data_IF_969772382036
#
_entry.id   IF_969772382036
#
_cell.length_a   1.000
_cell.length_b   1.000
_cell.length_c   1.000
_cell.angle_alpha   90.00
_cell.angle_beta   90.00
_cell.angle_gamma   90.00
#
_symmetry.space_group_name_H-M   'P 1'
#
loop_
_entity.id
_entity.type
_entity.pdbx_description
1 polymer ?
#
# COMPACT_ATOMS: atom_id res chain seq x y z
N UNK A 1 -17.95 11.65 -5.24
CA UNK A 1 -18.51 10.16 -4.92
C UNK A 1 -17.27 9.64 -5.30
N UNK A 2 -17.10 8.77 -3.89
CA UNK A 2 -16.51 7.87 -3.66
C UNK A 2 -17.43 6.43 -3.99
N UNK A 3 -17.00 5.49 -4.44
CA UNK A 3 -18.01 4.85 -5.14
C UNK A 3 -17.90 3.39 -3.44
N UNK A 4 -18.99 3.70 -3.36
CA UNK A 4 -19.08 2.66 -2.25
C UNK A 4 -18.07 1.39 -2.32
N UNK A 5 -17.24 0.65 -1.52
CA UNK A 5 -16.72 -0.65 -0.97
C UNK A 5 -16.77 -1.71 -2.22
N UNK A 6 -18.79 -2.00 -1.72
CA UNK A 6 -18.91 -3.17 -2.25
C UNK A 6 -19.43 -3.15 -4.27
N UNK A 7 -19.17 -1.98 -4.47
CA UNK A 7 -19.14 -1.32 -6.05
C UNK A 7 -17.48 -1.76 -6.60
N UNK A 8 -16.91 -0.88 -6.01
CA UNK A 8 -15.47 -1.39 -5.87
C UNK A 8 -14.69 -2.95 -6.23
N UNK A 9 -15.62 -3.52 -5.63
CA UNK A 9 -15.35 -4.85 -5.18
C UNK A 9 -16.53 -5.79 -6.63
N UNK A 10 -17.54 -5.55 -6.90
CA UNK A 10 -18.07 -6.04 -7.80
C UNK A 10 -17.16 -5.32 -9.16
N UNK A 11 -16.89 -4.45 -9.70
CA UNK A 11 -15.98 -3.73 -10.84
C UNK A 11 -14.72 -4.49 -10.60
N UNK A 12 -13.89 -4.62 -9.43
CA UNK A 12 -12.56 -5.42 -9.18
C UNK A 12 -13.07 -6.86 -9.84
N UNK A 13 -14.04 -7.64 -9.55
CA UNK A 13 -14.40 -9.19 -9.92
C UNK A 13 -15.14 -9.20 -11.34
N UNK A 14 -15.08 -8.15 -11.47
CA UNK A 14 -15.97 -8.22 -13.27
C UNK A 14 -14.09 -7.76 -14.18
N UNK A 15 -13.69 -6.92 -13.99
CA UNK A 15 -12.38 -6.47 -14.72
C UNK A 15 -11.53 -7.81 -14.57
N UNK A 16 -11.34 -8.81 -13.31
CA UNK A 16 -10.42 -9.74 -13.49
C UNK A 16 -10.98 -10.69 -14.56
N UNK A 17 -12.32 -10.51 -14.35
CA UNK A 17 -12.68 -11.96 -14.73
C UNK A 17 -12.21 -13.57 -14.68
N UNK A 18 -12.14 -13.82 -15.68
CA UNK A 18 -11.61 -15.47 -15.39
C UNK A 18 -10.46 -15.21 -14.67
N UNK A 19 -9.36 -14.67 -14.52
CA UNK A 19 -8.21 -14.51 -13.18
C UNK A 19 -8.80 -14.96 -11.92
N UNK A 20 -10.08 -13.80 -11.61
CA UNK A 20 -10.82 -14.10 -10.49
C UNK A 20 -11.16 -15.27 -10.01
N UNK A 21 -12.25 -15.84 -11.21
CA UNK A 21 -12.77 -17.36 -10.87
C UNK A 21 -11.80 -18.30 -10.40
N UNK A 22 -10.51 -18.36 -11.37
CA UNK A 22 -9.41 -19.25 -11.66
C UNK A 22 -8.19 -19.32 -9.67
N UNK A 23 -8.67 -17.82 -9.44
CA UNK A 23 -7.59 -17.69 -8.27
C UNK A 23 -8.64 -17.99 -7.02
N UNK A 24 -9.68 -17.57 -7.06
CA UNK A 24 -10.85 -17.84 -5.99
C UNK A 24 -10.70 -19.42 -5.62
N UNK A 25 -10.78 -20.28 -6.96
CA UNK A 25 -11.00 -21.53 -7.23
C UNK A 25 -9.76 -21.89 -6.14
N UNK A 26 -8.63 -21.68 -6.56
CA UNK A 26 -7.33 -22.24 -5.86
C UNK A 26 -7.25 -22.02 -4.70
N UNK A 27 -7.56 -20.55 -4.33
CA UNK A 27 -7.74 -19.90 -2.49
C UNK A 27 -9.12 -20.91 -1.84
N UNK A 28 -9.52 -22.06 -2.69
CA UNK A 28 -10.15 -22.97 -1.65
C UNK A 28 -9.00 -23.71 -0.77
N UNK A 29 -8.65 -24.57 -1.51
CA UNK A 29 -7.62 -25.52 -1.64
C UNK A 29 -6.13 -25.54 -0.61
N UNK A 30 -5.58 -24.29 -1.54
CA UNK A 30 -4.28 -23.80 -2.05
C UNK A 30 -4.15 -22.71 -1.07
N UNK A 31 -3.21 -22.18 -0.63
CA UNK A 31 -2.62 -21.14 0.53
C UNK A 31 -1.42 -20.21 -0.52
N UNK A 32 -1.25 -19.25 -0.47
CA UNK A 32 -0.22 -18.36 -0.82
C UNK A 32 0.40 -17.71 0.03
N UNK A 33 1.51 -17.21 -0.61
CA UNK A 33 1.98 -16.08 0.25
C UNK A 33 2.61 -14.52 -0.42
N UNK A 34 1.96 -13.35 -0.46
CA UNK A 34 2.45 -12.31 -0.46
C UNK A 34 3.20 -11.45 -0.04
N UNK A 35 4.37 -11.39 -0.40
CA UNK A 35 4.99 -10.01 -0.04
C UNK A 35 4.73 -8.56 -1.09
N UNK A 36 3.84 -7.70 -0.24
CA UNK A 36 3.63 -6.94 -0.95
C UNK A 36 5.06 -5.82 -0.49
N UNK A 37 5.81 -5.47 -2.01
CA UNK A 37 6.83 -3.97 -2.07
C UNK A 37 6.73 -2.84 -2.66
N UNK A 38 6.37 -2.01 -1.85
CA UNK A 38 5.65 -0.55 -2.63
C UNK A 38 6.44 0.38 -2.01
N UNK A 39 6.61 1.32 -2.66
CA UNK A 39 7.57 2.56 -2.46
C UNK A 39 6.13 3.68 -1.14
N UNK A 40 6.64 4.33 -0.34
CA UNK A 40 5.84 5.24 0.46
C UNK A 40 5.03 5.86 -0.94
N UNK A 41 3.49 5.75 -0.29
CA UNK A 41 2.09 6.87 -0.85
C UNK A 41 1.68 6.25 -2.21
N UNK A 42 2.15 4.95 -2.44
CA UNK A 42 1.46 3.62 -3.36
C UNK A 42 0.35 3.50 -3.42
N UNK A 43 -0.24 3.69 -2.21
CA UNK A 43 -1.67 2.93 -1.95
C UNK A 43 -1.65 1.41 -1.52
N UNK A 44 -0.24 1.03 -0.91
CA UNK A 44 -0.44 -0.61 -0.17
C UNK A 44 -1.84 -0.96 -0.08
N UNK A 45 -2.25 -0.08 1.72
CA UNK A 45 -3.12 -0.50 2.17
C UNK A 45 -4.49 -0.51 1.51
N UNK A 46 -4.75 -0.07 0.39
CA UNK A 46 -5.51 0.02 -0.11
C UNK A 46 -5.67 -1.30 -1.36
N UNK A 47 -4.72 -1.57 -1.97
CA UNK A 47 -4.74 -3.01 -2.85
C UNK A 47 -4.65 -4.11 -1.86
N UNK A 48 -4.40 -4.20 -0.68
CA UNK A 48 -4.69 -5.32 0.47
C UNK A 48 -5.53 -5.39 0.97
N UNK A 49 -6.54 -4.36 1.20
CA UNK A 49 -8.43 -4.12 1.74
C UNK A 49 -8.70 -4.76 0.64
N UNK A 50 -8.65 -4.13 -0.85
CA UNK A 50 -9.39 -4.92 -2.10
C UNK A 50 -9.03 -6.21 -2.24
N UNK A 51 -8.38 -6.62 -2.04
CA UNK A 51 -7.67 -8.08 -2.54
C UNK A 51 -8.30 -8.87 -1.45
N UNK A 52 -8.98 -8.19 -0.09
CA UNK A 52 -9.27 -9.02 1.50
C UNK A 52 -10.86 -8.74 0.99
N UNK A 53 -11.64 -8.16 0.46
CA UNK A 53 -12.66 -7.74 0.62
C UNK A 53 -13.37 -8.42 -1.00
N UNK A 54 -12.06 -8.89 -1.86
CA UNK A 54 -12.81 -9.46 -3.17
C UNK A 54 -12.52 -10.98 -2.98
N UNK A 55 -11.88 -11.56 -2.13
CA UNK A 55 -11.81 -12.60 -1.75
C UNK A 55 -12.17 -12.87 -0.04
N UNK A 56 -13.10 -12.72 0.52
CA UNK A 56 -13.35 -12.73 1.49
C UNK A 56 -13.17 -13.97 2.89
N UNK A 57 -12.41 -13.57 3.61
CA UNK A 57 -12.15 -14.71 4.32
C UNK A 57 -10.80 -15.49 4.09
N UNK A 58 -10.37 -15.79 2.68
CA UNK A 58 -9.26 -16.10 2.34
C UNK A 58 -7.90 -15.63 2.29
N UNK A 59 -7.56 -14.39 2.55
CA UNK A 59 -6.59 -13.73 2.99
C UNK A 59 -6.64 -13.07 4.38
N UNK A 60 -5.11 -13.15 4.81
CA UNK A 60 -4.96 -12.49 5.98
C UNK A 60 -3.71 -11.41 6.01
N UNK A 61 -4.07 -9.65 6.36
CA UNK A 61 -2.71 -9.51 6.14
C UNK A 61 -1.87 -8.90 7.32
N UNK A 62 -0.96 -9.58 7.55
CA UNK A 62 -0.28 -9.11 8.80
C UNK A 62 1.16 -7.71 7.95
N UNK A 63 0.58 -6.64 8.81
CA UNK A 63 1.23 -5.81 8.74
C UNK A 63 1.62 -5.69 10.12
N UNK A 64 3.46 -6.11 9.53
CA UNK A 64 4.26 -5.13 10.61
C UNK A 64 4.74 -4.08 11.38
N UNK A 65 4.00 -3.36 10.31
CA UNK A 65 3.91 -1.47 10.94
C UNK A 65 2.60 -1.09 12.06
N UNK A 66 1.98 -2.23 12.10
CA UNK A 66 0.67 -2.14 13.05
C UNK A 66 1.00 -3.04 14.24
N UNK A 67 1.65 -4.26 14.00
CA UNK A 67 2.44 -4.99 15.04
C UNK A 67 2.69 -4.21 15.95
N UNK A 68 4.02 -3.67 15.15
CA UNK A 68 5.11 -2.71 15.69
C UNK A 68 4.57 -2.21 17.05
N UNK A 69 3.62 -0.68 16.49
CA UNK A 69 2.60 -0.09 17.43
C UNK A 69 1.98 -1.05 18.31
N UNK A 70 1.07 -1.16 18.26
CA UNK A 70 0.33 -2.27 19.02
C UNK A 70 1.67 -3.15 19.94
N UNK A 71 2.64 -3.46 19.72
CA UNK A 71 3.48 -3.61 21.10
C UNK A 71 3.93 -2.41 21.57
N UNK A 72 4.28 -1.18 21.19
CA UNK A 72 4.69 -0.06 21.58
C UNK A 72 3.52 0.16 22.31
N UNK A 73 1.93 0.68 21.95
CA UNK A 73 0.91 0.90 22.92
C UNK A 73 0.97 -0.34 23.69
N UNK A 74 0.97 -1.37 23.83
CA UNK A 74 0.99 -2.65 25.01
C UNK A 74 2.53 -2.05 26.17
N UNK A 75 3.39 -1.98 25.66
CA UNK A 75 4.73 -1.82 26.56
C UNK A 75 4.42 0.13 27.18
N UNK A 76 3.42 0.89 26.86
CA UNK A 76 3.44 1.76 27.31
C UNK A 76 1.97 1.48 28.83
N UNK A 77 1.33 1.02 28.43
CA UNK A 77 0.63 0.80 28.86
C UNK A 77 0.83 -0.34 30.10
N UNK A 78 1.48 -1.34 30.14
CA UNK A 78 1.86 -2.37 30.81
C UNK A 78 3.15 -2.67 30.37
N UNK A 79 4.21 -2.40 31.14
CA UNK A 79 5.84 -2.67 31.05
C UNK A 79 6.07 -3.92 31.33
N UNK A 80 5.76 -4.40 32.40
CA UNK A 80 5.82 -5.50 33.28
C UNK A 80 5.24 -7.00 32.69
N UNK A 81 4.24 -6.48 32.19
CA UNK A 81 3.32 -7.49 31.14
C UNK A 81 3.73 -7.61 30.04
N UNK A 82 4.43 -6.66 29.35
CA UNK A 82 5.52 -6.96 28.22
C UNK A 82 7.08 -7.37 28.28
N UNK A 83 7.22 -7.31 29.13
CA UNK A 83 8.40 -8.24 29.64
C UNK A 83 8.59 -9.03 30.17
N UNK A 84 7.47 -9.63 30.33
CA UNK A 84 7.04 -11.02 30.77
C UNK A 84 7.11 -12.17 29.34
N UNK A 85 6.72 -11.47 28.04
CA UNK A 85 6.28 -11.76 27.05
C UNK A 85 7.41 -11.58 26.24
N UNK A 86 8.50 -10.37 26.44
CA UNK A 86 9.21 -10.14 25.42
C UNK A 86 10.52 -10.03 26.05
N UNK A 87 11.76 -10.15 25.05
CA UNK A 87 12.69 -10.02 25.88
C UNK A 87 13.67 -8.17 25.91
N UNK A 88 14.26 -8.05 27.07
CA UNK A 88 14.71 -6.60 27.59
C UNK A 88 15.14 -5.60 26.03
N UNK A 89 15.33 -6.52 25.40
CA UNK A 89 16.38 -5.89 24.32
C UNK A 89 14.77 -5.68 23.46
N UNK A 90 14.52 -6.67 23.13
CA UNK A 90 13.08 -5.89 21.96
C UNK A 90 12.15 -4.76 22.71
N UNK A 91 12.10 -5.00 23.83
CA UNK A 91 11.43 -3.68 24.28
C UNK A 91 12.31 -2.39 24.32
N UNK A 92 13.22 -2.35 24.52
CA UNK A 92 14.26 -1.00 24.75
C UNK A 92 14.08 -0.63 22.98
N UNK A 93 14.43 -1.63 22.10
CA UNK A 93 14.15 -1.08 20.49
C UNK A 93 13.24 -0.84 20.32
N UNK A 94 12.15 -1.73 20.30
CA UNK A 94 10.71 -0.93 20.68
C UNK A 94 10.49 0.37 20.88
N UNK A 95 10.59 0.72 22.16
CA UNK A 95 10.89 2.31 22.67
C UNK A 95 11.68 3.04 21.85
N UNK A 96 12.78 2.59 21.53
CA UNK A 96 13.40 4.11 20.86
C UNK A 96 13.46 3.56 18.98
N UNK A 97 12.47 2.86 18.54
CA UNK A 97 11.86 2.94 17.15
C UNK A 97 10.95 3.97 16.86
N UNK A 98 11.20 3.95 15.80
CA UNK A 98 10.22 5.68 14.99
C UNK A 98 9.92 5.77 13.31
N UNK A 99 9.37 6.27 13.38
CA UNK A 99 9.11 6.35 11.60
C UNK A 99 10.77 6.87 10.93
N UNK A 100 11.56 7.22 11.55
CA UNK A 100 13.24 7.72 11.33
C UNK A 100 14.13 7.06 11.48
N UNK A 101 13.68 6.00 12.90
CA UNK A 101 14.83 5.16 13.40
C UNK A 101 13.68 3.68 13.12
N UNK A 102 14.28 2.91 12.22
CA UNK A 102 13.68 1.49 12.47
C UNK A 102 14.23 0.10 13.21
N UNK A 103 13.34 -0.39 13.65
CA UNK A 103 14.04 -1.19 14.86
C UNK A 103 15.51 -2.15 13.70
N UNK A 104 15.96 -2.96 14.55
CA UNK A 104 17.22 -3.77 14.12
C UNK A 104 16.45 -5.19 13.83
N UNK A 105 17.38 -5.79 13.23
CA UNK A 105 17.34 -6.99 12.72
C UNK A 105 17.05 -7.87 13.38
N UNK A 106 18.03 -8.44 14.75
CA UNK A 106 16.98 -8.88 15.47
C UNK A 106 15.91 -9.18 16.09
N UNK A 107 15.01 -7.96 16.25
CA UNK A 107 14.11 -7.77 16.50
C UNK A 107 13.24 -7.61 15.87
N UNK A 108 13.72 -7.45 14.84
CA UNK A 108 12.55 -7.59 13.06
C UNK A 108 12.85 -9.51 13.02
N UNK A 109 13.88 -10.02 13.22
CA UNK A 109 13.40 -11.45 13.35
C UNK A 109 12.39 -11.96 14.42
N UNK A 110 12.46 -11.55 15.34
CA UNK A 110 11.76 -12.24 16.81
C UNK A 110 10.16 -11.89 16.47
N UNK A 111 10.10 -10.52 16.03
CA UNK A 111 8.42 -10.27 15.98
C UNK A 111 8.01 -11.21 14.39
N UNK A 112 8.90 -10.97 13.33
CA UNK A 112 8.53 -11.77 12.41
C UNK A 112 8.20 -13.52 13.07
N UNK A 113 9.40 -14.08 13.17
CA UNK A 113 8.99 -15.39 13.67
C UNK A 113 7.58 -15.27 14.45
N UNK A 114 7.20 -14.66 15.48
CA UNK A 114 6.09 -14.90 16.09
C UNK A 114 5.03 -14.28 15.20
N UNK A 115 5.07 -13.40 14.30
CA UNK A 115 3.65 -13.21 13.66
C UNK A 115 3.35 -14.55 12.79
N UNK A 116 4.38 -15.61 12.62
CA UNK A 116 4.20 -16.30 11.51
C UNK A 116 3.73 -18.33 12.62
N UNK A 117 4.06 -17.99 13.59
CA UNK A 117 3.34 -18.95 14.52
C UNK A 117 1.81 -18.85 14.24
N UNK A 118 0.92 -17.87 14.64
CA UNK A 118 -0.41 -18.04 15.30
C UNK A 118 -0.94 -17.58 13.41
N UNK A 119 -0.63 -18.24 12.17
CA UNK A 119 -1.28 -18.42 10.78
C UNK A 119 -2.31 -19.60 10.87
N UNK A 120 -3.47 -18.83 10.91
CA UNK A 120 -4.69 -19.84 10.76
C UNK A 120 -4.03 -20.66 9.28
N UNK A 121 -4.54 -21.52 9.66
CA UNK A 121 -3.88 -22.85 8.67
C UNK A 121 -4.43 -22.54 7.07
N UNK A 122 -5.79 -22.05 7.27
CA UNK A 122 -6.63 -22.06 5.96
C UNK A 122 -6.45 -20.54 5.14
N UNK A 123 -5.83 -19.78 5.69
CA UNK A 123 -5.60 -18.76 4.75
C UNK A 123 -4.28 -18.38 4.43
N UNK A 124 -4.55 -18.01 3.08
CA UNK A 124 -3.19 -16.80 2.29
C UNK A 124 -2.90 -15.89 2.97
N UNK A 125 -1.84 -15.38 2.99
CA UNK A 125 -1.12 -14.48 4.11
C UNK A 125 -0.32 -13.08 2.76
N UNK A 126 -0.66 -12.14 3.59
CA UNK A 126 -0.20 -11.13 2.55
C UNK A 126 0.18 -9.96 4.01
N UNK A 127 2.12 -10.23 3.58
CA UNK A 127 3.01 -9.37 4.00
C UNK A 127 3.09 -7.92 4.21
N UNK A 128 2.85 -7.29 5.03
CA UNK A 128 3.05 -5.55 4.59
C UNK A 128 3.77 -5.07 5.49
N UNK A 129 4.99 -4.85 4.91
CA UNK A 129 6.08 -4.00 5.30
C UNK A 129 7.30 -4.59 6.11
N UNK A 130 7.86 -5.85 5.28
CA UNK A 130 8.47 -6.32 5.21
C UNK A 130 9.51 -6.66 4.01
N UNK A 131 10.03 -6.98 3.20
CA UNK A 131 11.96 -6.07 3.45
C UNK A 131 11.10 -4.45 3.60
N UNK A 132 12.09 -3.96 5.07
CA UNK A 132 11.97 -2.21 4.71
C UNK A 132 13.66 -2.11 4.54
N UNK A 133 14.58 -3.13 4.75
CA UNK A 133 16.09 -2.51 4.92
C UNK A 133 16.66 -3.70 4.58
N UNK A 134 17.55 -3.16 3.55
CA UNK A 134 18.74 -4.08 2.39
C UNK A 134 19.05 -5.45 3.47
N UNK A 135 19.78 -5.51 5.05
CA UNK A 135 19.86 -6.46 5.73
C UNK A 135 18.96 -7.28 6.25
N UNK A 136 17.25 -6.86 5.72
CA UNK A 136 16.44 -7.96 6.25
C UNK A 136 16.30 -9.15 5.18
N UNK A 137 16.79 -8.74 3.30
CA UNK A 137 16.17 -9.73 2.57
C UNK A 137 17.08 -10.80 2.91
N UNK A 138 18.01 -11.53 3.34
CA UNK A 138 18.32 -12.57 3.73
C UNK A 138 17.58 -13.40 4.78
N UNK A 139 16.73 -12.41 5.41
CA UNK A 139 15.57 -13.24 6.77
C UNK A 139 14.49 -13.60 5.33
N UNK A 140 14.15 -12.72 5.21
CA UNK A 140 12.33 -12.88 3.85
C UNK A 140 12.92 -13.44 2.98
N UNK A 141 14.16 -14.00 2.36
CA UNK A 141 14.53 -15.36 1.50
C UNK A 141 14.42 -16.42 2.32
N UNK A 142 15.10 -16.63 3.19
CA UNK A 142 15.36 -18.10 4.23
C UNK A 142 14.00 -18.41 4.34
N UNK A 143 12.76 -17.36 4.48
CA UNK A 143 11.76 -17.64 5.28
C UNK A 143 10.70 -18.63 4.05
N UNK A 144 11.47 -17.81 2.82
CA UNK A 144 10.31 -17.76 1.59
C UNK A 144 10.72 -19.27 1.09
N UNK A 145 12.03 -19.44 1.47
CA UNK A 145 12.49 -20.89 1.00
C UNK A 145 11.49 -22.30 1.86
N UNK A 146 11.89 -21.69 3.23
CA UNK A 146 10.87 -22.52 3.87
C UNK A 146 9.23 -22.93 3.82
N UNK A 147 8.60 -21.97 3.60
CA UNK A 147 7.42 -21.90 3.02
C UNK A 147 7.30 -22.67 1.47
N UNK A 148 8.21 -22.26 0.32
CA UNK A 148 8.43 -22.84 -0.66
C UNK A 148 8.59 -24.63 -0.64
N UNK A 149 9.96 -25.32 0.23
CA UNK A 149 9.76 -26.51 0.77
C UNK A 149 8.77 -26.91 1.33
N UNK A 150 7.79 -26.36 1.90
CA UNK A 150 6.26 -26.50 2.26
C UNK A 150 5.49 -26.69 1.27
N UNK A 151 5.48 -26.82 -0.06
CA UNK A 151 4.90 -26.37 -1.12
C UNK A 151 3.66 -25.56 -1.04
N UNK A 152 4.46 -24.61 -0.56
CA UNK A 152 3.10 -23.44 -0.84
C UNK A 152 4.16 -22.05 -2.07
N UNK A 153 3.33 -21.96 -2.53
CA UNK A 153 3.73 -20.28 -3.39
C UNK A 153 3.81 -19.00 -2.66
N UNK A 154 4.85 -18.99 -2.93
CA UNK A 154 5.53 -17.27 -1.91
C UNK A 154 6.32 -16.53 -3.69
N UNK A 155 4.64 -15.25 -3.57
CA UNK A 155 5.24 -14.30 -4.34
C UNK A 155 5.51 -13.30 -3.74
N UNK A 156 6.89 -11.89 -4.17
CA UNK A 156 7.02 -10.76 -3.89
C UNK A 156 6.27 -9.87 -4.83
N UNK A 157 5.24 -9.54 -4.57
CA UNK A 157 4.43 -8.49 -5.85
C UNK A 157 4.64 -6.53 -5.30
N UNK A 158 5.62 -6.52 -6.23
CA UNK A 158 5.82 -5.12 -6.47
C UNK A 158 5.12 -3.83 -7.41
N UNK A 159 4.47 -3.49 -6.79
CA UNK A 159 3.79 -2.27 -7.25
C UNK A 159 4.71 -0.79 -7.21
N UNK A 160 4.33 -0.64 -8.94
CA UNK A 160 5.59 0.42 -9.21
C UNK A 160 4.34 1.74 -9.92
N UNK A 161 4.77 2.55 -9.37
CA UNK A 161 3.93 4.38 -9.63
C UNK A 161 5.04 5.14 -10.06
N UNK A 162 4.67 6.13 -10.72
CA UNK A 162 5.34 7.09 -11.30
C UNK A 162 5.76 8.06 -9.87
N UNK A 163 7.31 8.66 -9.82
CA UNK A 163 7.26 8.86 -8.49
C UNK A 163 6.51 10.65 -8.82
N UNK A 164 6.07 11.38 -9.90
CA UNK A 164 5.49 12.23 -10.11
C UNK A 164 4.43 11.77 -9.47
N UNK A 165 3.56 10.65 -9.61
CA UNK A 165 2.66 10.35 -9.33
C UNK A 165 2.14 10.44 -7.55
N UNK A 166 3.65 9.88 -6.91
CA UNK A 166 4.04 9.62 -5.30
C UNK A 166 3.96 10.75 -5.12
N UNK A 167 4.20 12.16 -5.57
CA UNK A 167 5.01 13.31 -5.12
C UNK A 167 3.75 14.24 -5.14
N UNK A 168 2.93 14.22 -5.95
CA UNK A 168 1.72 14.69 -5.82
C UNK A 168 0.57 14.63 -4.88
N UNK A 169 0.96 13.34 -4.75
CA UNK A 169 -0.29 12.14 -3.48
C UNK A 169 0.24 12.65 -2.05
N UNK A 170 1.66 12.79 -2.28
CA UNK A 170 2.12 13.23 -0.48
C UNK A 170 1.54 14.79 -0.43
N UNK A 171 2.29 15.67 -1.28
CA UNK A 171 1.63 17.47 -1.27
C UNK A 171 0.45 17.31 -1.04
N UNK A 172 -0.73 16.79 -1.74
CA UNK A 172 -1.53 16.96 -1.67
C UNK A 172 -3.00 16.48 -0.28
N UNK A 173 -1.56 15.40 0.54
CA UNK A 173 -2.03 14.80 1.66
C UNK A 173 -2.33 16.30 2.37
N UNK A 174 -3.94 15.90 3.42
CA UNK A 174 -4.58 16.51 4.23
C UNK A 174 -4.95 15.73 5.21
N UNK A 175 -4.57 16.69 6.76
CA UNK A 175 -4.87 15.62 7.87
C UNK A 175 -6.11 16.84 9.02
N UNK A 176 -6.58 16.61 9.93
CA UNK A 176 -7.33 17.08 10.74
C UNK A 176 -6.57 17.02 12.30
N UNK A 177 -6.26 18.79 12.57
CA UNK A 177 -5.57 18.57 13.19
C UNK A 177 -5.99 17.61 14.73
N UNK A 178 -7.60 17.81 14.97
CA UNK A 178 -8.60 17.61 16.05
C UNK A 178 -8.45 16.42 16.39
N UNK A 179 -8.65 15.56 15.05
CA UNK A 179 -9.54 14.00 15.33
C UNK A 179 -8.23 13.28 13.84
N UNK A 180 -7.34 13.43 13.95
CA UNK A 180 -6.40 13.12 12.83
C UNK A 180 -7.13 12.42 11.36
N UNK A 181 -8.28 12.50 11.50
CA UNK A 181 -8.70 12.12 9.92
C UNK A 181 -7.69 12.92 8.71
N UNK A 182 -7.59 12.02 8.01
CA UNK A 182 -7.01 12.11 6.67
C UNK A 182 -7.48 12.57 5.23
N UNK A 183 -7.31 12.93 4.47
CA UNK A 183 -7.67 13.01 3.11
C UNK A 183 -6.86 14.09 2.23
N UNK A 184 -7.50 13.85 0.56
CA UNK A 184 -6.46 14.51 -0.34
C UNK A 184 -7.33 15.04 -1.28
N UNK A 185 -6.65 16.19 -1.67
CA UNK A 185 -7.27 17.51 -1.59
C UNK A 185 -7.10 17.31 -3.40
N UNK A 186 -6.65 16.08 -4.27
CA UNK A 186 -6.45 15.63 -5.55
C UNK A 186 -7.78 15.52 -5.78
N UNK A 187 -8.22 14.05 -5.11
CA UNK A 187 -9.65 13.51 -4.74
C UNK A 187 -11.03 13.51 -4.03
N UNK A 188 -11.09 14.76 -3.77
CA UNK A 188 -12.03 15.12 -2.37
C UNK A 188 -13.13 15.24 -2.97
N UNK A 189 -14.24 15.07 -2.27
CA UNK A 189 -16.04 15.57 -2.59
C UNK A 189 -16.02 17.00 -2.30
N UNK A 190 -16.49 17.67 -3.50
CA UNK A 190 -17.35 19.35 -3.50
C UNK A 190 -17.55 19.50 -2.01
N UNK A 191 -18.44 18.85 -1.43
CA UNK A 191 -19.40 19.26 0.24
C UNK A 191 -17.89 19.47 1.48
N UNK A 192 -16.69 18.94 0.81
CA UNK A 192 -15.63 19.15 1.83
C UNK A 192 -14.77 20.53 1.64
N UNK A 193 -14.69 21.47 0.08
CA UNK A 193 -13.97 22.52 -0.44
C UNK A 193 -14.59 23.54 0.60
N UNK A 194 -13.34 24.65 0.86
CA UNK A 194 -13.81 26.02 0.84
C UNK A 194 -12.43 26.48 0.47
N UNK A 195 -12.64 27.96 0.03
CA UNK A 195 -11.81 28.78 -0.53
C UNK A 195 -11.60 29.94 0.63
N UNK A 196 -10.14 29.99 0.65
CA UNK A 196 -9.81 31.01 1.21
C UNK A 196 -9.53 32.47 0.27
N UNK A 197 -10.38 33.72 0.86
CA UNK A 197 -9.85 34.77 0.17
C UNK A 197 -8.36 35.48 0.18
N UNK A 198 -7.39 35.26 1.31
CA UNK A 198 -6.59 36.19 1.61
C UNK A 198 -5.84 35.26 0.48
N UNK A 199 -5.76 34.26 0.85
CA UNK A 199 -4.39 33.25 0.17
C UNK A 199 -4.83 32.81 -1.67
N UNK A 200 -5.67 33.06 -1.67
CA UNK A 200 -6.42 32.50 -2.68
C UNK A 200 -6.51 30.87 -3.21
N UNK A 201 -6.14 30.33 -2.22
CA UNK A 201 -5.88 28.78 -2.31
C UNK A 201 -7.83 27.79 -1.71
N UNK A 202 -7.43 26.81 -2.14
CA UNK A 202 -8.45 25.71 -2.34
C UNK A 202 -8.46 25.27 -1.05
N UNK A 203 -9.18 24.52 -0.14
CA UNK A 203 -8.91 23.80 1.41
C UNK A 203 -9.77 22.84 1.25
N UNK A 204 -9.46 22.19 2.31
CA UNK A 204 -10.56 20.76 2.87
C UNK A 204 -10.69 21.26 4.47
N UNK A 205 -12.56 20.84 4.13
CA UNK A 205 -13.02 20.94 5.68
C UNK A 205 -12.58 19.78 6.20
N UNK A 206 -12.57 19.03 7.32
CA UNK A 206 -12.80 17.94 8.38
C UNK A 206 -14.60 17.85 8.26
N UNK A 207 -15.02 16.81 7.55
CA UNK A 207 -16.69 16.39 7.63
C UNK A 207 -16.50 16.37 9.11
N UNK A 208 -15.88 15.85 10.00
CA UNK A 208 -16.39 15.00 11.37
C UNK A 208 -16.08 16.57 12.49
N UNK A 209 -15.48 17.26 12.20
CA UNK A 209 -15.10 18.41 13.27
C UNK A 209 -15.38 19.73 12.81
N UNK A 210 -15.78 20.22 11.04
CA UNK A 210 -15.85 21.37 10.67
C UNK A 210 -15.05 22.49 10.46
N UNK A 211 -13.67 22.15 11.01
CA UNK A 211 -12.10 23.03 10.92
C UNK A 211 -11.36 22.24 9.47
N UNK A 212 -10.53 23.40 9.37
CA UNK A 212 -9.93 22.90 7.82
C UNK A 212 -8.71 21.90 8.49
N UNK A 213 -8.37 21.07 7.27
CA UNK A 213 -7.63 20.06 7.23
C UNK A 213 -6.46 20.96 7.08
N UNK A 214 -5.11 20.57 7.40
CA UNK A 214 -4.10 20.97 7.05
C UNK A 214 -2.75 19.84 6.71
N UNK A 215 -1.76 20.74 6.04
CA UNK A 215 -0.99 19.52 5.49
C UNK A 215 -0.21 18.69 6.44
N UNK A 216 -0.04 17.39 6.19
CA UNK A 216 0.72 16.59 7.12
C UNK A 216 1.70 16.42 7.49
N UNK A 217 2.40 17.09 8.46
CA UNK A 217 3.57 16.90 8.53
C UNK A 217 4.73 15.77 9.10
N UNK A 218 5.55 16.02 8.15
CA UNK A 218 6.09 14.92 7.88
C UNK A 218 5.78 14.25 6.48
N UNK A 219 5.13 14.95 5.43
CA UNK A 219 4.69 14.64 3.82
C UNK A 219 4.82 15.80 3.95
N UNK A 220 6.06 16.20 3.69
CA UNK A 220 6.93 17.44 2.91
C UNK A 220 7.80 16.48 1.80
N UNK A 221 8.07 17.20 0.95
CA UNK A 221 8.70 16.38 -0.16
C UNK A 221 10.34 17.21 0.42
N UNK A 222 11.10 16.10 0.60
CA UNK A 222 12.19 15.79 1.82
C UNK A 222 12.97 14.86 1.24
N UNK A 223 14.40 15.21 1.75
CA UNK A 223 15.48 14.54 1.25
C UNK A 223 15.27 13.38 2.15
N UNK A 224 14.58 13.25 3.15
CA UNK A 224 14.18 12.01 4.20
C UNK A 224 13.23 11.05 3.10
N UNK A 225 12.14 11.77 2.58
CA UNK A 225 11.09 10.96 1.44
C UNK A 225 11.81 10.05 0.18
N UNK A 226 12.76 11.17 -0.07
CA UNK A 226 13.26 10.14 -1.48
C UNK A 226 14.65 9.00 -0.76
N UNK A 227 15.16 9.51 0.39
CA UNK A 227 16.14 8.43 0.61
C UNK A 227 15.06 7.35 0.98
N UNK A 228 14.21 7.01 1.32
CA UNK A 228 13.56 5.62 1.51
C UNK A 228 13.02 5.04 0.25
N UNK A 229 12.66 5.91 -0.62
CA UNK A 229 12.41 5.73 -2.06
C UNK A 229 13.37 4.99 -2.84
N UNK A 230 14.59 5.49 -2.77
CA UNK A 230 15.86 4.89 -3.20
C UNK A 230 16.26 3.82 -2.37
N UNK A 231 16.33 3.78 -1.10
CA UNK A 231 16.58 2.46 -0.22
C UNK A 231 15.22 1.42 -0.85
N UNK A 232 13.64 1.53 -0.98
CA UNK A 232 13.00 0.67 -1.52
C UNK A 232 13.60 0.06 -2.80
N UNK A 233 14.27 0.78 -3.77
CA UNK A 233 14.13 0.37 -5.16
C UNK A 233 15.78 -0.78 -4.99
N UNK A 234 16.70 -0.43 -4.26
CA UNK A 234 17.82 -0.89 -3.74
C UNK A 234 17.43 -1.95 -3.08
N UNK A 235 16.31 -2.25 -2.26
CA UNK A 235 15.65 -3.70 -1.82
C UNK A 235 15.19 -4.32 -2.89
N UNK A 236 14.22 -3.63 -3.76
CA UNK A 236 13.64 -4.06 -4.72
C UNK A 236 14.37 -5.34 -6.02
N UNK A 237 15.11 -4.28 -6.71
CA UNK A 237 16.35 -5.11 -7.28
C UNK A 237 17.06 -6.26 -6.75
N UNK A 238 17.63 -5.99 -5.27
CA UNK A 238 18.46 -7.03 -4.93
C UNK A 238 17.20 -8.13 -4.52
N UNK A 239 16.38 -7.88 -4.38
CA UNK A 239 15.09 -9.41 -4.13
C UNK A 239 15.25 -9.56 -5.40
N UNK A 240 14.67 -9.13 -6.60
CA UNK A 240 14.47 -9.89 -7.88
C UNK A 240 15.98 -10.23 -8.28
N UNK A 241 16.85 -9.88 -8.09
CA UNK A 241 18.24 -10.46 -8.22
C UNK A 241 18.13 -11.85 -7.57
N UNK A 242 18.00 -11.95 -6.28
CA UNK A 242 17.77 -13.20 -5.90
C UNK A 242 16.52 -14.21 -5.96
N UNK A 243 15.54 -13.60 -6.31
CA UNK A 243 14.54 -14.54 -6.55
C UNK A 243 15.13 -15.07 -8.35
N UNK A 244 15.31 -13.87 -9.06
CA UNK A 244 15.67 -14.41 -10.31
C UNK A 244 17.18 -15.53 -10.18
N UNK A 245 17.54 -15.45 -9.57
CA UNK A 245 18.88 -16.80 -9.32
C UNK A 245 18.32 -17.98 -8.61
N UNK A 246 17.12 -18.00 -8.06
CA UNK A 246 16.55 -18.92 -7.51
C UNK A 246 16.03 -20.38 -8.44
N UNK A 247 16.03 -20.88 -8.37
CA UNK A 247 15.65 -22.48 -9.33
C UNK A 247 14.53 -22.67 -9.30
N UNK A 248 13.71 -22.22 -7.89
CA UNK A 248 12.67 -22.92 -7.49
C UNK A 248 11.05 -22.08 -8.12
N UNK A 249 10.49 -23.30 -8.52
CA UNK A 249 9.31 -22.46 -9.35
C UNK A 249 8.23 -22.21 -8.41
N UNK A 250 8.04 -22.53 -7.00
CA UNK A 250 7.57 -21.59 -6.08
C UNK A 250 7.62 -20.77 -5.78
N UNK A 251 9.07 -19.61 -5.88
CA UNK A 251 9.30 -18.64 -5.42
C UNK A 251 9.09 -17.49 -6.37
N UNK A 252 8.21 -16.40 -6.90
CA UNK A 252 8.52 -15.92 -8.02
C UNK A 252 8.01 -13.81 -7.51
N UNK A 253 8.91 -13.42 -8.85
CA UNK A 253 8.97 -11.66 -8.40
C UNK A 253 8.22 -11.01 -9.37
N UNK A 254 6.85 -10.18 -9.20
CA UNK A 254 6.25 -10.14 -9.62
C UNK A 254 6.04 -8.50 -9.91
N UNK A 255 6.60 -7.58 -10.72
CA UNK A 255 6.51 -6.23 -11.08
C UNK A 255 5.68 -6.12 -11.87
N UNK A 256 4.69 -5.02 -11.11
CA UNK A 256 3.01 -4.53 -11.79
C UNK A 256 3.19 -3.02 -11.89
N UNK A 257 3.13 -2.48 -12.93
CA UNK A 257 2.80 -0.76 -13.05
C UNK A 257 1.26 -0.56 -12.82
N UNK A 258 1.05 0.16 -12.34
CA UNK A 258 -0.26 0.93 -11.69
C UNK A 258 -0.79 2.30 -12.63
N UNK A 259 0.09 2.19 -13.90
CA UNK A 259 -0.47 3.40 -14.81
C UNK A 259 0.03 2.69 -16.63
N UNK A 260 -0.78 3.06 -17.21
CA UNK A 260 -0.75 2.78 -19.07
C UNK A 260 -0.26 3.88 -19.88
N UNK A 261 0.68 3.43 -20.85
CA UNK A 261 1.04 4.67 -22.02
C UNK A 261 -0.42 5.31 -22.16
N UNK A 262 0.00 6.71 -22.96
CA UNK A 262 -1.72 7.25 -23.14
C UNK A 262 -1.74 6.59 -24.60
N UNK A 263 -1.14 6.46 -25.14
CA UNK A 263 -1.48 6.07 -26.78
C UNK A 263 -1.70 4.73 -26.62
N UNK A 264 -1.91 3.70 -25.32
CA UNK A 264 -2.12 2.37 -25.84
C UNK A 264 -3.83 2.47 -24.66
N UNK A 265 -4.01 3.62 -24.19
CA UNK A 265 -4.97 3.40 -23.34
C UNK A 265 -6.84 3.32 -24.24
N UNK A 266 -7.29 1.87 -24.28
CA UNK A 266 -8.66 1.70 -24.70
C UNK A 266 -9.34 1.43 -23.78
N UNK A 267 -8.98 1.42 -22.71
CA UNK A 267 -10.23 1.27 -21.80
C UNK A 267 -10.99 2.89 -21.61
N UNK A 268 -12.16 2.77 -20.64
CA UNK A 268 -13.17 3.85 -20.28
C UNK A 268 -12.26 4.26 -19.45
N UNK A 269 -12.37 5.86 -19.48
CA UNK A 269 -12.23 6.52 -18.29
C UNK A 269 -12.51 6.42 -16.96
N UNK A 270 -13.23 5.97 -16.55
CA UNK A 270 -13.33 4.90 -15.40
C UNK A 270 -12.75 4.25 -14.75
N UNK A 271 -11.41 3.91 -15.50
CA UNK A 271 -10.44 2.97 -15.40
C UNK A 271 -9.35 3.99 -14.39
N UNK A 272 -9.46 4.60 -14.68
CA UNK A 272 -8.37 5.89 -14.94
C UNK A 272 -8.69 6.74 -13.31
N UNK A 273 -7.32 7.34 -12.45
CA UNK A 273 -7.06 7.74 -11.25
C UNK A 273 -7.69 8.96 -12.22
N UNK A 274 -8.24 9.85 -11.06
CA UNK A 274 -9.42 11.33 -11.58
C UNK A 274 -8.68 12.18 -10.64
N UNK A 275 -8.04 13.10 -10.96
CA UNK A 275 -8.00 14.38 -9.63
C UNK A 275 -8.83 15.21 -10.62
N UNK A 276 -8.95 16.06 -9.11
CA UNK A 276 -10.17 17.23 -9.47
C UNK A 276 -9.44 18.63 -9.83
N UNK A 277 -9.73 19.55 -10.12
CA UNK A 277 -9.03 20.88 -10.26
C UNK A 277 -10.49 21.52 -9.66
N UNK A 278 -10.67 22.47 -8.87
CA UNK A 278 -11.35 23.25 -8.23
C UNK A 278 -11.29 25.03 -9.02
N UNK A 279 -12.13 25.59 -9.10
CA UNK A 279 -12.32 26.76 -9.99
C UNK A 279 -13.81 27.59 -8.78
N UNK A 280 -13.20 29.00 -8.47
CA UNK A 280 -13.84 30.07 -8.07
C UNK A 280 -14.88 30.76 -9.07
N UNK A 281 -16.01 30.61 -9.36
CA UNK A 281 -16.67 31.94 -10.26
C UNK A 281 -16.64 33.00 -9.56
N UNK A 282 -17.29 34.04 -10.41
CA UNK A 282 -17.70 35.64 -9.89
C UNK A 282 -18.41 36.00 -8.66
N UNK A 283 -19.24 34.81 -8.69
CA UNK A 283 -20.47 35.05 -7.87
C UNK A 283 -19.55 33.87 -6.44
N UNK A 284 -18.77 33.82 -6.20
CA UNK A 284 -18.12 32.90 -5.27
C UNK A 284 -18.35 31.31 -4.92
N UNK A 285 -19.16 31.01 -6.65
CA UNK A 285 -19.90 29.64 -6.36
C UNK A 285 -18.21 28.69 -6.68
N UNK A 286 -18.05 27.36 -5.80
CA UNK A 286 -16.87 26.99 -6.40
C UNK A 286 -17.29 25.38 -7.22
N UNK A 287 -16.82 25.66 -7.93
CA UNK A 287 -16.80 24.14 -8.83
C UNK A 287 -15.41 23.42 -9.49
N UNK A 288 -15.87 22.18 -9.78
CA UNK A 288 -14.89 20.87 -9.58
C UNK A 288 -14.99 20.69 -10.64
N UNK A 289 -14.02 19.91 -11.75
CA UNK A 289 -13.55 19.22 -13.09
C UNK A 289 -12.81 18.34 -12.83
N UNK A 290 -13.52 16.63 -13.19
CA UNK A 290 -12.64 15.49 -13.01
C UNK A 290 -11.83 15.32 -14.41
N UNK A 291 -10.26 15.30 -14.36
CA UNK A 291 -9.52 14.73 -15.77
C UNK A 291 -8.51 13.56 -15.28
N UNK A 292 -8.19 12.82 -15.65
CA UNK A 292 -7.45 11.88 -15.49
C UNK A 292 -5.92 12.57 -15.47
N UNK A 293 -5.13 11.44 -13.62
CA UNK A 293 -4.20 12.01 -13.75
C UNK A 293 -3.10 11.66 -14.24
N UNK A 294 -2.22 12.13 -15.00
CA UNK A 294 -1.18 12.01 -15.68
C UNK A 294 -0.14 12.40 -14.94
N UNK A 295 1.25 11.04 -15.64
CA UNK A 295 2.94 11.32 -15.16
C UNK A 295 3.82 11.42 -16.62
N UNK A 296 4.71 11.07 -15.98
CA UNK A 296 5.74 10.43 -17.29
C UNK A 296 6.45 9.69 -16.76
N UNK A 297 6.92 8.08 -17.49
CA UNK A 297 7.53 7.47 -18.13
C UNK A 297 8.55 7.25 -19.19
N UNK A 298 9.84 7.01 -18.67
CA UNK A 298 10.59 6.86 -20.10
C UNK A 298 10.25 8.09 -20.80
N UNK A 299 10.26 9.28 -20.64
CA UNK A 299 10.15 10.70 -21.39
C UNK A 299 8.53 10.58 -22.27
N UNK A 300 7.73 9.00 -21.86
CA UNK A 300 6.45 9.17 -22.75
C UNK A 300 5.03 9.51 -21.46
N UNK A 301 3.77 10.05 -22.00
CA UNK A 301 2.91 10.14 -20.78
C UNK A 301 1.99 8.73 -20.62
N UNK A 302 1.83 8.90 -19.47
CA UNK A 302 1.03 7.86 -18.74
C UNK A 302 0.36 8.33 -18.01
N UNK A 303 -1.13 7.26 -18.12
CA UNK A 303 -2.09 7.34 -17.10
C UNK A 303 -2.11 6.82 -16.04
N UNK A 304 -2.59 7.38 -14.65
CA UNK A 304 -2.79 6.24 -13.59
C UNK A 304 -4.01 5.69 -13.80
N UNK A 305 -3.65 4.18 -13.33
CA UNK A 305 -4.83 3.72 -13.30
C UNK A 305 -5.46 4.06 -11.46
N UNK A 306 -6.74 3.82 -11.61
CA UNK A 306 -7.36 3.63 -10.18
C UNK A 306 -6.83 2.68 -9.47
N UNK A 307 -7.36 2.89 -8.25
CA UNK A 307 -7.08 1.10 -7.31
C UNK A 307 -7.95 0.02 -7.45
N UNK A 308 -9.01 0.70 -8.13
CA UNK A 308 -9.77 -1.05 -8.08
C UNK A 308 -9.59 -1.59 -9.82
N UNK A 309 -9.13 -1.30 -10.88
CA UNK A 309 -8.53 -1.46 -11.80
C UNK A 309 -7.39 -1.95 -11.66
N UNK A 310 -6.10 -1.62 -10.91
CA UNK A 310 -4.88 -2.06 -10.84
C UNK A 310 -5.49 -3.07 -9.46
N UNK A 311 -6.05 -3.41 -8.88
CA UNK A 311 -6.05 -4.47 -8.32
C UNK A 311 -6.68 -5.87 -9.26
N UNK A 312 -7.63 -5.42 -9.66
CA UNK A 312 -8.02 -6.17 -11.43
C UNK A 312 -7.08 -7.02 -11.88
N UNK A 313 -6.30 -5.79 -12.56
CA UNK A 313 -4.86 -6.45 -12.88
C UNK A 313 -4.06 -7.52 -12.01
N UNK A 314 -3.67 -6.91 -10.65
CA UNK A 314 -2.95 -7.69 -9.88
C UNK A 314 -3.56 -9.13 -9.86
N UNK A 315 -4.98 -9.28 -9.65
CA UNK A 315 -5.53 -10.08 -9.75
C UNK A 315 -5.12 -11.36 -11.43
N UNK A 316 -5.32 -10.51 -12.18
CA UNK A 316 -4.80 -11.26 -13.54
C UNK A 316 -3.44 -11.84 -13.62
N UNK A 317 -2.33 -11.32 -12.63
CA UNK A 317 -1.05 -11.25 -12.90
C UNK A 317 -0.78 -12.08 -11.94
N UNK A 318 -1.18 -12.82 -10.44
CA UNK A 318 -1.13 -13.60 -9.58
C UNK A 318 -1.74 -14.69 -10.12
N UNK A 319 -2.95 -14.79 -10.93
CA UNK A 319 -3.32 -16.07 -11.40
C UNK A 319 -2.66 -16.31 -12.84
N UNK A 320 -1.81 -15.39 -13.47
CA UNK A 320 -1.14 -16.02 -14.33
C UNK A 320 0.18 -16.70 -13.90
N UNK A 321 0.51 -16.05 -13.34
CA UNK A 321 1.95 -16.89 -12.12
C UNK A 321 1.39 -17.96 -11.88
N UNK A 322 0.79 -18.60 -11.07
CA UNK A 322 0.05 -19.33 -10.30
C UNK A 322 -0.01 -20.62 -11.42
N UNK A 323 -0.85 -20.40 -12.35
CA UNK A 323 -1.32 -21.56 -13.31
C UNK A 323 -1.16 -20.76 -14.52
#
# INVERSE_FOLDING_TARGET
MVRPLQENVYSIKKKAGLAYKKLNLHLQTHRIFIFFLTKKMAGKSTYIQYLMETFPKKFINLSFGETVRNLQEEICLNKNKAVRKWSRELITDLEKSSVSNLLSLPSVKTIFKNLLVDLPPDKSVLFDGIPRKLNQIPLVIKKSHQLGNQGYRVIFLEIDVANEILDARLESRRICPKCGFTDNILTPVLENISFNNKTKEFYLVCPKCGIPLIRKMGDQLSPAIYKRRQEFEKIAKELKKRVCKEQSSKITYIRMRTDIPVNKFQENQESLNLITEYSKDKKGRISAKKKPQTATWQGKPVYSLNAPTATARIIQKLAATIF
#
